data_IF_504869362752
#
_entry.id   IF_504869362752
#
_cell.length_a   1.000
_cell.length_b   1.000
_cell.length_c   1.000
_cell.angle_alpha   90.00
_cell.angle_beta   90.00
_cell.angle_gamma   90.00
#
_symmetry.space_group_name_H-M   'P 1'
#
loop_
_entity.id
_entity.type
_entity.pdbx_description
1 polymer ?
#
# COMPACT_ATOMS: atom_id res chain seq x y z
N UNK A 1 -44.77 -83.04 8.24
CA UNK A 1 -46.10 -82.24 7.72
C UNK A 1 -46.33 -81.34 7.50
N UNK A 2 -46.50 -81.24 6.46
CA UNK A 2 -47.40 -80.71 5.11
C UNK A 2 -48.32 -79.50 5.58
N UNK A 3 -48.19 -78.39 4.94
CA UNK A 3 -49.99 -77.40 5.01
C UNK A 3 -49.33 -76.07 3.84
N UNK A 4 -49.72 -76.60 2.34
CA UNK A 4 -49.67 -75.68 1.09
C UNK A 4 -50.44 -74.73 1.87
N UNK A 5 -50.51 -73.50 1.94
CA UNK A 5 -51.69 -72.32 1.32
C UNK A 5 -51.69 -71.41 0.58
N UNK A 6 -51.96 -71.12 -0.69
CA UNK A 6 -52.23 -70.96 -2.00
C UNK A 6 -52.77 -69.60 -1.16
N UNK A 7 -51.90 -68.52 -1.68
CA UNK A 7 -52.71 -66.91 -1.15
C UNK A 7 -52.87 -66.34 -3.08
N UNK A 8 -53.91 -66.27 -3.80
CA UNK A 8 -54.37 -65.67 -5.03
C UNK A 8 -54.44 -63.96 -4.67
N UNK A 9 -53.23 -63.79 -5.08
CA UNK A 9 -53.61 -62.05 -4.98
C UNK A 9 -54.04 -61.29 -6.07
N UNK A 10 -55.30 -60.99 -5.50
CA UNK A 10 -55.34 -60.11 -6.66
C UNK A 10 -55.54 -58.49 -7.05
N UNK A 11 -55.00 -58.30 -8.06
CA UNK A 11 -54.13 -57.40 -8.84
C UNK A 11 -55.50 -56.26 -8.67
N UNK A 12 -55.27 -55.13 -8.02
CA UNK A 12 -55.77 -53.99 -8.30
C UNK A 12 -55.48 -53.26 -9.25
N UNK A 13 -56.01 -53.41 -10.17
CA UNK A 13 -55.51 -52.62 -11.67
C UNK A 13 -55.84 -51.10 -11.15
N UNK A 14 -55.10 -50.20 -10.04
CA UNK A 14 -55.52 -48.64 -10.25
C UNK A 14 -55.41 -47.96 -11.54
N UNK A 15 -56.53 -47.57 -11.92
CA UNK A 15 -56.44 -46.57 -13.09
C UNK A 15 -56.47 -45.33 -12.61
N UNK A 16 -54.55 -45.10 -12.62
CA UNK A 16 -53.29 -44.46 -12.64
C UNK A 16 -53.81 -43.31 -13.41
N UNK A 17 -54.73 -42.27 -13.48
CA UNK A 17 -55.12 -41.55 -14.39
C UNK A 17 -53.96 -40.34 -13.87
N UNK A 18 -53.21 -40.63 -14.95
CA UNK A 18 -51.47 -39.72 -14.88
C UNK A 18 -52.36 -38.30 -14.70
N UNK A 19 -52.34 -37.26 -13.56
CA UNK A 19 -52.59 -36.20 -13.51
C UNK A 19 -51.40 -35.78 -14.41
N UNK A 20 -51.54 -34.62 -15.22
CA UNK A 20 -50.15 -34.02 -16.15
C UNK A 20 -50.19 -33.19 -15.46
N UNK A 21 -48.69 -33.11 -15.22
CA UNK A 21 -48.28 -31.96 -14.14
C UNK A 21 -48.49 -31.18 -14.97
N UNK A 22 -49.02 -30.02 -14.21
CA UNK A 22 -49.26 -28.79 -14.15
C UNK A 22 -47.91 -27.71 -13.61
N UNK A 23 -47.24 -27.27 -15.07
CA UNK A 23 -45.94 -26.57 -14.72
C UNK A 23 -46.57 -24.76 -15.26
N UNK A 24 -46.00 -24.03 -14.55
CA UNK A 24 -46.22 -22.30 -14.58
C UNK A 24 -45.65 -22.32 -15.46
N UNK A 25 -45.79 -21.55 -16.77
CA UNK A 25 -45.11 -20.57 -17.48
C UNK A 25 -44.92 -18.97 -17.61
N UNK A 26 -43.49 -18.57 -17.82
CA UNK A 26 -43.38 -17.53 -18.09
C UNK A 26 -43.35 -16.70 -19.25
N UNK A 27 -43.70 -15.61 -19.76
CA UNK A 27 -43.20 -15.48 -20.83
C UNK A 27 -42.18 -14.16 -20.14
N UNK A 28 -41.09 -14.41 -21.46
CA UNK A 28 -39.98 -13.50 -21.44
C UNK A 28 -39.49 -12.13 -22.08
N UNK A 29 -39.07 -11.56 -21.88
CA UNK A 29 -38.97 -9.97 -21.98
C UNK A 29 -37.53 -10.03 -21.90
N UNK A 30 -37.32 -8.85 -22.98
CA UNK A 30 -35.68 -8.53 -22.86
C UNK A 30 -35.90 -7.32 -22.23
N UNK A 31 -34.80 -7.70 -21.25
CA UNK A 31 -34.61 -6.56 -20.38
C UNK A 31 -33.05 -5.83 -20.29
N UNK A 32 -32.87 -4.93 -19.71
CA UNK A 32 -31.68 -4.57 -19.06
C UNK A 32 -31.08 -5.23 -17.34
N UNK A 33 -30.01 -6.04 -17.68
CA UNK A 33 -29.09 -6.96 -16.19
C UNK A 33 -28.10 -5.96 -16.16
N UNK A 34 -28.26 -5.94 -14.40
CA UNK A 34 -27.54 -5.26 -13.66
C UNK A 34 -26.53 -6.32 -13.06
N UNK A 35 -25.19 -6.43 -13.62
CA UNK A 35 -23.98 -7.76 -13.21
C UNK A 35 -23.64 -7.23 -12.29
N UNK A 36 -22.60 -7.99 -11.69
CA UNK A 36 -21.52 -7.70 -10.87
C UNK A 36 -20.33 -8.54 -11.33
N UNK A 37 -19.79 -8.39 -11.98
CA UNK A 37 -17.72 -8.63 -12.23
C UNK A 37 -16.70 -9.09 -11.06
N UNK A 38 -16.76 -10.12 -10.59
CA UNK A 38 -15.66 -10.05 -9.67
C UNK A 38 -14.07 -10.25 -9.95
N UNK A 39 -13.35 -9.32 -9.09
CA UNK A 39 -11.92 -9.44 -9.74
C UNK A 39 -10.70 -9.29 -8.37
N UNK A 40 -10.24 -10.53 -8.17
CA UNK A 40 -9.50 -10.72 -6.95
C UNK A 40 -8.35 -9.79 -7.02
N UNK A 41 -7.85 -9.45 -5.66
CA UNK A 41 -7.37 -8.04 -5.90
C UNK A 41 -6.83 -8.61 -4.41
N UNK A 42 -5.74 -7.81 -3.83
CA UNK A 42 -4.64 -7.29 -3.18
C UNK A 42 -4.79 -5.93 -2.92
N UNK A 43 -5.39 -5.43 -1.36
CA UNK A 43 -5.19 -4.04 -0.91
C UNK A 43 -3.61 -3.97 -0.32
N UNK A 44 -3.45 -2.32 -0.67
CA UNK A 44 -2.04 -2.13 0.10
C UNK A 44 -2.16 -0.86 0.47
N UNK A 45 -1.92 -0.27 1.80
CA UNK A 45 -1.82 0.44 2.24
C UNK A 45 -1.49 1.77 1.10
N UNK A 46 -1.55 3.06 1.30
CA UNK A 46 -1.08 4.18 0.70
C UNK A 46 0.00 4.73 0.36
N UNK A 47 0.61 4.59 1.12
CA UNK A 47 2.22 4.25 1.05
C UNK A 47 2.59 3.24 2.54
N UNK A 48 3.47 2.66 2.07
CA UNK A 48 4.06 1.24 3.04
C UNK A 48 5.70 1.74 3.29
N UNK A 49 5.89 2.39 4.34
CA UNK A 49 7.23 2.89 4.61
C UNK A 49 8.27 2.22 5.45
N UNK A 50 9.32 1.26 5.00
CA UNK A 50 10.19 0.42 5.57
C UNK A 50 11.10 1.47 6.75
N UNK A 51 10.97 1.11 7.91
CA UNK A 51 11.97 2.04 9.26
C UNK A 51 13.06 1.57 9.16
N UNK A 52 14.14 2.08 8.49
CA UNK A 52 15.66 1.40 8.63
C UNK A 52 16.47 2.26 9.93
N UNK A 53 17.18 1.73 10.76
CA UNK A 53 18.41 2.75 10.93
C UNK A 53 19.13 3.15 10.51
N UNK A 54 19.33 4.70 10.53
CA UNK A 54 20.82 5.10 9.65
C UNK A 54 22.71 5.07 10.64
N UNK A 55 22.02 4.57 11.92
CA UNK A 55 23.23 3.96 12.77
C UNK A 55 23.36 3.17 13.64
N UNK A 56 24.59 2.24 13.54
CA UNK A 56 24.45 0.75 14.64
C UNK A 56 24.44 1.64 15.93
N UNK A 57 24.09 0.00 16.29
CA UNK A 57 24.09 0.15 18.03
C UNK A 57 22.77 -0.35 18.65
N UNK A 58 22.53 -1.24 19.99
CA UNK A 58 21.88 -1.49 20.77
C UNK A 58 20.38 -0.34 20.88
N UNK A 59 19.51 -1.43 20.25
CA UNK A 59 18.07 -0.83 20.90
C UNK A 59 17.61 -0.30 22.65
N UNK A 60 17.65 0.79 22.62
CA UNK A 60 17.26 0.97 24.46
C UNK A 60 16.58 1.15 24.83
N UNK A 61 15.14 1.86 23.71
CA UNK A 61 13.87 1.71 24.25
C UNK A 61 13.13 1.53 22.88
N UNK A 62 11.69 1.29 23.41
CA UNK A 62 10.72 0.65 22.19
C UNK A 62 9.84 1.90 22.85
N UNK A 63 9.24 2.99 21.77
CA UNK A 63 8.56 3.72 22.02
C UNK A 63 7.10 3.66 21.64
N UNK A 64 6.54 2.26 21.14
CA UNK A 64 5.48 2.07 20.32
C UNK A 64 5.55 0.56 20.22
N UNK A 65 4.30 -0.16 20.10
CA UNK A 65 3.45 -0.91 19.94
C UNK A 65 3.10 -1.35 18.56
N UNK A 66 3.43 -3.00 18.18
CA UNK A 66 2.65 -3.23 17.02
C UNK A 66 1.56 -2.77 16.92
N UNK A 67 0.68 -2.77 16.03
CA UNK A 67 -0.39 -1.90 15.42
C UNK A 67 -0.68 -0.83 16.01
N UNK A 68 -0.01 0.07 16.52
CA UNK A 68 0.02 1.94 17.19
C UNK A 68 -0.37 2.12 15.81
N UNK A 69 -1.02 3.38 16.44
CA UNK A 69 -1.09 4.33 15.29
C UNK A 69 -0.27 5.66 15.87
N UNK A 70 0.44 5.87 14.65
CA UNK A 70 1.41 6.81 14.94
C UNK A 70 1.56 8.22 14.00
N UNK A 71 2.15 9.30 14.46
CA UNK A 71 1.78 10.10 13.72
C UNK A 71 3.58 10.77 13.08
N UNK A 72 3.63 11.61 11.72
CA UNK A 72 4.58 12.04 11.33
C UNK A 72 5.55 12.61 12.89
N UNK A 73 6.74 12.44 12.60
CA UNK A 73 7.98 12.80 13.62
C UNK A 73 7.85 11.95 15.07
N UNK A 74 6.77 11.16 15.45
CA UNK A 74 6.62 10.63 16.28
C UNK A 74 8.16 9.58 16.46
N UNK A 75 8.31 10.06 17.96
CA UNK A 75 9.82 8.74 18.47
C UNK A 75 9.23 7.25 18.46
N UNK A 76 9.84 6.19 17.71
CA UNK A 76 9.76 4.67 17.47
C UNK A 76 11.07 4.19 18.37
N UNK A 77 11.95 4.45 18.37
CA UNK A 77 12.73 3.47 18.75
C UNK A 77 14.27 4.52 18.70
N UNK A 78 15.24 4.10 19.77
CA UNK A 78 16.12 4.65 20.53
C UNK A 78 17.03 3.99 20.37
N UNK A 79 17.91 4.21 19.54
CA UNK A 79 19.41 3.62 19.58
C UNK A 79 20.65 4.09 20.69
N UNK A 80 21.24 3.34 21.47
CA UNK A 80 21.88 3.64 22.22
C UNK A 80 23.07 4.76 21.80
N UNK A 81 23.00 5.94 21.88
CA UNK A 81 22.92 7.28 22.03
C UNK A 81 24.77 7.32 22.37
N UNK A 82 24.91 6.61 23.25
CA UNK A 82 26.03 7.08 24.30
C UNK A 82 27.56 7.21 23.45
N UNK A 83 28.07 6.93 22.35
CA UNK A 83 29.04 6.59 21.98
C UNK A 83 29.00 8.57 20.75
N UNK A 84 27.63 8.42 20.22
CA UNK A 84 27.10 9.50 19.44
C UNK A 84 27.11 10.49 19.96
N UNK A 85 27.22 10.69 21.59
CA UNK A 85 27.19 12.28 22.36
C UNK A 85 28.73 12.46 22.95
N UNK A 86 29.48 11.51 22.80
CA UNK A 86 30.46 11.48 23.14
C UNK A 86 31.44 12.15 21.79
N UNK A 87 31.21 11.74 20.50
CA UNK A 87 31.53 12.11 19.45
C UNK A 87 31.18 13.43 18.74
N UNK A 88 29.89 13.85 19.68
CA UNK A 88 29.10 15.30 19.70
C UNK A 88 30.12 16.32 20.33
N UNK A 89 30.28 16.17 21.80
CA UNK A 89 31.06 16.79 23.10
C UNK A 89 32.71 17.28 22.45
N UNK A 90 32.83 15.83 21.49
CA UNK A 90 34.53 16.22 21.23
C UNK A 90 34.51 17.17 19.87
N UNK A 91 33.51 16.85 18.78
CA UNK A 91 33.66 17.85 17.71
C UNK A 91 33.23 19.21 18.61
N UNK A 92 32.29 19.72 19.20
CA UNK A 92 31.82 20.99 20.05
C UNK A 92 33.52 21.59 20.80
N UNK A 93 34.27 20.95 21.67
CA UNK A 93 35.54 20.88 22.04
C UNK A 93 36.07 21.39 20.40
N UNK A 94 36.84 20.82 19.92
CA UNK A 94 37.30 21.00 18.22
C UNK A 94 36.97 22.40 17.62
N UNK A 95 35.57 22.87 18.30
CA UNK A 95 35.00 24.33 17.59
C UNK A 95 35.46 25.44 18.23
N UNK A 96 35.64 25.38 19.42
CA UNK A 96 35.64 25.62 20.60
C UNK A 96 37.03 26.51 20.09
N UNK A 97 38.45 25.49 19.95
CA UNK A 97 39.58 25.48 19.93
C UNK A 97 40.29 26.28 18.87
N UNK A 98 39.16 26.03 17.99
CA UNK A 98 39.08 26.43 16.06
C UNK A 98 38.91 28.12 16.40
N UNK A 99 37.33 28.65 17.32
CA UNK A 99 37.07 29.65 17.72
C UNK A 99 38.45 29.98 18.10
N UNK A 100 38.84 30.06 19.25
CA UNK A 100 40.00 30.63 19.97
C UNK A 100 41.42 30.99 19.28
N UNK A 101 41.53 30.06 18.17
CA UNK A 101 42.23 30.39 16.91
C UNK A 101 42.02 31.50 16.07
N UNK A 102 41.45 31.44 15.35
CA UNK A 102 40.49 32.19 14.40
C UNK A 102 40.54 33.90 15.42
N UNK A 103 40.05 34.11 16.67
CA UNK A 103 40.22 34.86 17.47
C UNK A 103 41.54 35.53 17.83
N UNK A 104 42.74 35.10 18.02
CA UNK A 104 43.53 35.31 18.21
C UNK A 104 44.17 35.73 16.74
N UNK A 105 44.39 35.27 15.73
CA UNK A 105 45.04 35.55 14.35
C UNK A 105 44.05 37.24 14.18
N UNK A 106 42.71 36.72 14.28
CA UNK A 106 42.02 38.41 14.22
C UNK A 106 42.87 39.78 15.10
N UNK A 107 42.77 39.38 15.99
CA UNK A 107 43.58 39.94 17.10
C UNK A 107 44.84 40.76 15.82
N UNK A 108 45.80 39.66 15.79
CA UNK A 108 47.10 39.68 15.11
C UNK A 108 46.87 40.74 13.80
N UNK A 109 46.00 40.40 12.97
CA UNK A 109 45.94 41.20 12.14
C UNK A 109 44.86 42.68 12.22
N UNK A 110 44.23 42.91 12.97
CA UNK A 110 43.66 44.54 13.69
C UNK A 110 45.01 44.91 14.00
N UNK A 111 46.38 44.67 14.84
CA UNK A 111 47.18 45.18 15.26
C UNK A 111 48.15 45.31 14.29
N UNK A 112 48.26 44.51 13.03
CA UNK A 112 49.20 44.88 12.29
C UNK A 112 48.45 45.68 11.20
N UNK A 113 47.14 45.87 10.86
CA UNK A 113 46.63 47.41 10.39
C UNK A 113 46.57 48.40 10.75
N UNK A 114 47.31 48.41 12.23
CA UNK A 114 47.19 49.81 12.65
C UNK A 114 49.15 49.83 12.57
N UNK A 115 49.16 48.75 12.69
CA UNK A 115 50.92 49.18 12.42
C UNK A 115 51.17 49.56 10.72
N UNK A 116 50.54 49.02 9.74
CA UNK A 116 50.73 49.17 8.65
C UNK A 116 50.66 50.60 8.63
N UNK A 117 48.99 51.14 8.62
CA UNK A 117 48.62 52.52 8.61
C UNK A 117 49.97 53.29 8.85
N UNK A 118 50.47 52.80 9.93
CA UNK A 118 51.77 53.91 10.90
C UNK A 118 52.93 54.00 9.72
N UNK A 119 53.06 53.11 8.89
CA UNK A 119 54.56 52.63 7.53
C UNK A 119 55.61 51.77 8.74
N UNK A 120 54.95 51.31 9.88
CA UNK A 120 56.01 50.66 10.38
C UNK A 120 56.83 49.45 10.31
N UNK A 121 55.01 48.76 9.33
CA UNK A 121 55.23 47.10 8.50
C UNK A 121 55.15 47.22 7.48
N UNK A 122 55.37 46.28 6.49
CA UNK A 122 55.05 46.38 5.06
C UNK A 122 53.75 45.83 4.68
N UNK A 123 53.44 45.96 3.36
CA UNK A 123 52.01 45.31 2.80
C UNK A 123 52.35 43.96 3.15
N UNK A 124 53.15 43.06 2.63
CA UNK A 124 54.13 41.36 2.64
C UNK A 124 52.95 41.00 4.65
N UNK A 125 53.46 42.03 5.24
CA UNK A 125 53.61 41.52 6.84
C UNK A 125 52.08 41.20 6.81
N UNK A 126 51.30 42.46 6.50
CA UNK A 126 49.91 42.55 6.77
C UNK A 126 49.27 41.39 5.81
N UNK A 127 49.79 41.01 4.76
CA UNK A 127 49.15 40.10 3.89
C UNK A 127 49.49 38.74 4.20
N UNK A 128 50.69 38.49 5.00
CA UNK A 128 51.07 36.92 5.56
C UNK A 128 49.84 36.61 6.87
N UNK A 129 49.53 37.64 7.79
CA UNK A 129 48.52 37.72 8.46
C UNK A 129 47.17 37.43 8.28
N UNK A 130 47.24 38.31 7.24
CA UNK A 130 45.76 37.82 6.61
C UNK A 130 45.27 36.32 6.23
N UNK A 131 46.78 35.96 5.42
CA UNK A 131 46.30 34.79 5.28
C UNK A 131 46.67 33.53 6.14
N UNK A 132 47.08 33.91 7.28
CA UNK A 132 47.03 33.22 8.41
C UNK A 132 45.43 33.20 9.01
N UNK A 133 45.10 34.49 9.16
CA UNK A 133 43.84 34.69 10.08
C UNK A 133 42.60 33.54 8.57
N UNK A 134 43.40 33.65 7.11
CA UNK A 134 42.02 33.04 6.30
C UNK A 134 42.13 31.38 6.52
N UNK A 135 43.72 31.10 7.19
CA UNK A 135 43.67 29.75 7.25
C UNK A 135 43.24 29.17 8.57
N UNK A 136 43.04 30.13 9.55
CA UNK A 136 42.07 29.63 10.68
C UNK A 136 41.23 29.63 10.77
N UNK A 137 40.20 30.52 9.76
CA UNK A 137 38.49 30.40 9.23
C UNK A 137 38.51 29.45 9.01
N UNK A 138 39.07 28.83 7.63
CA UNK A 138 38.69 26.96 6.80
C UNK A 138 39.32 26.46 7.91
N UNK A 139 40.44 26.57 9.15
CA UNK A 139 39.80 25.51 9.97
C UNK A 139 38.61 24.92 10.95
N UNK A 140 38.29 26.09 11.24
CA UNK A 140 36.99 26.61 12.16
C UNK A 140 35.92 26.34 11.18
N UNK A 141 35.34 26.05 9.91
CA UNK A 141 34.99 25.92 9.13
C UNK A 141 34.62 24.43 9.12
N UNK A 142 35.98 23.70 9.07
CA UNK A 142 36.03 22.20 8.82
C UNK A 142 35.66 21.82 9.98
N UNK A 143 35.76 22.34 11.69
CA UNK A 143 35.45 21.86 12.60
C UNK A 143 33.82 21.69 12.58
N UNK A 144 33.44 23.08 12.11
CA UNK A 144 31.84 23.09 12.16
C UNK A 144 31.38 22.07 11.26
N UNK A 145 31.79 21.88 10.22
CA UNK A 145 31.06 20.62 9.47
C UNK A 145 31.29 19.19 10.01
N UNK A 146 32.30 18.67 10.72
CA UNK A 146 32.32 17.60 11.77
C UNK A 146 31.52 17.75 12.79
N UNK A 147 30.99 19.15 13.56
CA UNK A 147 29.84 19.24 14.52
C UNK A 147 29.24 18.94 13.91
N UNK A 148 28.88 19.09 12.52
CA UNK A 148 26.97 19.04 12.09
C UNK A 148 26.99 17.74 11.58
N UNK A 149 28.50 16.91 11.57
CA UNK A 149 28.23 15.40 11.25
C UNK A 149 28.17 14.55 12.39
N UNK A 150 28.95 15.17 13.48
CA UNK A 150 28.31 14.21 14.76
C UNK A 150 26.89 14.41 15.42
N UNK A 151 26.39 15.24 15.06
CA UNK A 151 25.07 16.22 15.64
C UNK A 151 24.03 14.96 15.03
N UNK A 152 24.33 15.30 13.69
CA UNK A 152 23.60 14.17 12.60
C UNK A 152 23.50 13.03 12.94
N UNK A 153 24.61 12.13 13.26
CA UNK A 153 24.38 11.21 13.67
C UNK A 153 23.91 10.60 15.04
N UNK A 154 23.90 11.58 15.73
CA UNK A 154 23.09 11.58 17.01
C UNK A 154 22.18 11.39 16.81
N UNK A 155 21.57 12.67 15.79
CA UNK A 155 20.05 12.63 15.69
C UNK A 155 19.66 10.84 14.96
N UNK A 156 20.35 10.52 14.33
CA UNK A 156 19.24 9.15 13.99
C UNK A 156 19.57 8.52 15.07
N UNK A 157 20.40 8.08 16.47
CA UNK A 157 19.94 7.55 17.05
C UNK A 157 18.68 7.44 17.61
N UNK A 158 17.51 8.60 17.74
CA UNK A 158 16.18 8.69 17.73
C UNK A 158 15.92 8.44 16.02
N UNK A 159 14.72 6.61 16.47
CA UNK A 159 14.40 6.32 15.13
C UNK A 159 12.95 7.25 15.08
N UNK A 160 12.36 7.81 13.86
CA UNK A 160 11.18 8.55 14.32
C UNK A 160 10.49 8.33 12.99
N UNK A 161 9.26 8.32 12.80
CA UNK A 161 8.32 7.71 12.12
C UNK A 161 8.30 9.21 10.91
N UNK A 162 8.56 8.71 9.28
CA UNK A 162 8.55 9.91 8.50
C UNK A 162 6.99 10.69 7.65
N UNK A 163 6.35 9.39 8.12
CA UNK A 163 4.65 9.61 8.12
C UNK A 163 3.46 9.22 9.34
N UNK A 164 2.40 9.56 8.64
CA UNK A 164 1.34 8.96 9.87
C UNK A 164 1.14 7.70 9.24
N UNK A 165 0.23 6.84 10.40
CA UNK A 165 -0.06 5.47 9.84
C UNK A 165 -0.08 5.47 11.05
N UNK A 166 -0.14 3.47 10.69
CA UNK A 166 0.06 1.92 11.85
C UNK A 166 1.06 1.42 11.89
N UNK A 167 1.91 1.00 12.98
CA UNK A 167 3.27 0.34 13.24
C UNK A 167 2.89 -0.77 12.37
N UNK A 168 3.14 -2.12 11.42
CA UNK A 168 3.73 -3.44 11.68
C UNK A 168 3.89 -4.07 12.58
N UNK A 169 4.56 -5.13 11.94
CA UNK A 169 5.72 -6.19 13.04
C UNK A 169 6.96 -5.39 13.24
N UNK A 170 7.42 -5.46 14.92
CA UNK A 170 8.38 -5.06 15.56
C UNK A 170 9.10 -6.14 15.40
N UNK A 171 10.25 -6.84 14.61
CA UNK A 171 10.96 -8.13 14.90
C UNK A 171 12.21 -8.09 15.36
N UNK A 172 12.91 -6.76 16.06
CA UNK A 172 14.14 -6.14 17.05
C UNK A 172 12.93 -6.04 18.18
N UNK A 173 13.31 -6.57 19.16
CA UNK A 173 13.31 -6.37 20.23
C UNK A 173 14.27 -5.66 21.50
N UNK A 174 13.69 -4.98 22.83
CA UNK A 174 14.96 -4.55 23.64
C UNK A 174 16.07 -5.56 23.45
N UNK A 175 17.82 -4.41 23.23
CA UNK A 175 18.83 -4.90 23.28
C UNK A 175 19.02 -6.30 22.05
N UNK A 176 18.17 -5.56 21.20
CA UNK A 176 19.29 -5.87 19.90
C UNK A 176 19.92 -5.06 19.09
N UNK A 177 20.71 -5.78 18.26
CA UNK A 177 21.45 -4.77 17.65
C UNK A 177 21.14 -4.43 16.46
N UNK A 178 21.07 -2.88 15.67
CA UNK A 178 20.62 -3.21 14.48
C UNK A 178 21.79 -2.11 13.98
N UNK A 179 21.77 -2.08 12.53
CA UNK A 179 22.84 -1.19 11.50
C UNK A 179 22.05 -1.13 10.40
N UNK A 180 22.04 0.12 9.42
CA UNK A 180 22.11 -0.03 8.54
C UNK A 180 22.01 -1.15 7.00
N UNK A 181 22.92 -1.90 7.44
CA UNK A 181 23.08 -2.69 6.75
C UNK A 181 22.02 -4.20 6.77
N UNK A 182 21.07 -4.14 7.70
CA UNK A 182 20.41 -5.14 8.24
C UNK A 182 19.37 -5.37 6.80
N UNK A 183 18.95 -6.73 6.61
CA UNK A 183 18.00 -7.24 5.88
C UNK A 183 16.52 -6.87 5.90
N UNK A 184 16.34 -6.97 7.23
CA UNK A 184 14.71 -6.66 7.91
C UNK A 184 14.78 -5.33 8.23
N UNK A 185 13.58 -4.33 8.02
CA UNK A 185 13.63 -3.11 8.40
C UNK A 185 13.44 -3.40 9.95
N UNK A 186 13.35 -2.17 10.65
CA UNK A 186 12.91 -2.52 12.16
C UNK A 186 11.22 -2.19 12.54
N UNK A 187 10.78 -1.82 11.53
CA UNK A 187 9.62 -2.06 11.22
C UNK A 187 8.88 -1.50 10.02
N UNK A 188 7.68 -1.63 9.82
CA UNK A 188 6.90 -0.64 8.49
C UNK A 188 5.82 0.09 8.77
N UNK A 189 6.02 1.38 8.72
CA UNK A 189 4.64 2.08 9.08
C UNK A 189 4.00 2.07 7.57
N UNK A 190 2.52 2.04 7.70
CA UNK A 190 1.60 1.89 7.18
C UNK A 190 0.50 2.92 6.88
N UNK A 191 0.76 3.66 6.03
CA UNK A 191 -0.57 5.08 5.63
C UNK A 191 -1.85 4.32 5.44
N UNK A 192 -2.85 4.14 6.03
CA UNK A 192 -3.98 3.22 5.86
C UNK A 192 -5.30 3.73 5.91
N UNK A 193 -5.51 5.22 5.89
CA UNK A 193 -6.38 6.25 5.69
C UNK A 193 -6.99 6.17 4.58
N UNK A 194 -6.48 6.06 3.37
CA UNK A 194 -6.94 5.47 2.03
C UNK A 194 -6.04 4.04 1.70
N UNK A 195 -6.70 3.01 1.23
CA UNK A 195 -6.24 1.94 0.34
C UNK A 195 -6.04 2.20 -0.97
N UNK A 196 -5.00 1.27 -1.62
CA UNK A 196 -4.88 0.96 -2.72
C UNK A 196 -5.24 -0.21 -3.35
N UNK A 197 -6.36 -0.62 -3.79
CA UNK A 197 -6.55 -2.13 -4.12
C UNK A 197 -6.23 -2.11 -5.62
N UNK A 198 -5.42 -2.78 -5.81
CA UNK A 198 -4.74 -3.45 -6.77
C UNK A 198 -5.30 -4.98 -7.78
N UNK A 199 -6.33 -5.11 -8.50
CA UNK A 199 -6.52 -6.12 -9.06
C UNK A 199 -6.03 -5.73 -11.02
N UNK A 200 -6.44 -7.23 -10.97
CA UNK A 200 -5.85 -7.36 -12.89
C UNK A 200 -7.11 -7.93 -13.93
N UNK A 201 -7.37 -7.00 -14.86
CA UNK A 201 -8.05 -7.76 -15.55
C UNK A 201 -7.39 -7.95 -17.68
N UNK A 202 -7.63 -8.92 -17.66
CA UNK A 202 -7.39 -9.57 -18.99
C UNK A 202 -7.31 -8.29 -20.29
N UNK A 203 -6.16 -8.52 -21.13
CA UNK A 203 -5.83 -7.58 -22.49
C UNK A 203 -7.47 -7.06 -23.18
N UNK A 204 -8.22 -8.48 -23.16
CA UNK A 204 -8.97 -8.61 -24.37
C UNK A 204 -10.29 -7.29 -23.34
N UNK A 205 -10.59 -7.83 -22.23
CA UNK A 205 -11.34 -6.91 -21.53
C UNK A 205 -10.26 -4.86 -21.44
N UNK A 206 -9.28 -4.77 -21.62
CA UNK A 206 -9.35 -3.57 -21.39
C UNK A 206 -9.33 -3.38 -23.41
N UNK A 207 -9.00 -3.78 -24.36
CA UNK A 207 -9.32 -3.29 -25.34
C UNK A 207 -10.89 -3.50 -25.48
N UNK A 208 -11.62 -4.19 -25.26
CA UNK A 208 -13.07 -3.85 -25.32
C UNK A 208 -13.57 -2.61 -24.60
N UNK A 209 -12.55 -1.84 -23.86
CA UNK A 209 -13.32 -0.77 -22.72
C UNK A 209 -12.77 0.34 -23.56
N UNK A 210 -11.28 0.24 -24.71
CA UNK A 210 -10.50 0.83 -25.45
C UNK A 210 -10.99 1.89 -26.91
N UNK A 211 -12.04 0.48 -27.52
CA UNK A 211 -12.90 0.63 -28.81
C UNK A 211 -14.04 1.67 -29.00
N UNK A 212 -13.61 2.10 -27.70
CA UNK A 212 -14.97 3.59 -27.67
C UNK A 212 -14.33 4.86 -27.86
N UNK A 213 -12.71 4.83 -28.65
CA UNK A 213 -11.91 5.89 -29.01
C UNK A 213 -11.41 6.88 -28.20
N UNK A 214 -11.76 6.81 -27.24
CA UNK A 214 -11.01 7.66 -25.91
C UNK A 214 -9.51 7.60 -25.33
N UNK A 215 -9.09 8.20 -24.57
CA UNK A 215 -7.94 8.10 -23.96
C UNK A 215 -8.33 6.77 -23.11
N UNK A 216 -7.06 6.28 -22.54
CA UNK A 216 -6.91 5.83 -21.48
C UNK A 216 -7.75 6.06 -19.68
N UNK A 217 -7.34 7.99 -19.46
CA UNK A 217 -7.77 8.14 -18.62
C UNK A 217 -9.03 8.94 -18.60
N UNK A 218 -9.89 8.88 -19.48
CA UNK A 218 -11.33 9.12 -20.08
C UNK A 218 -12.13 8.10 -19.71
N UNK A 219 -11.53 6.98 -20.50
CA UNK A 219 -11.89 5.53 -19.75
C UNK A 219 -11.87 4.87 -18.35
N UNK A 220 -11.27 5.09 -18.02
CA UNK A 220 -10.98 5.21 -16.44
C UNK A 220 -12.16 6.06 -15.40
N UNK A 221 -12.45 7.11 -16.41
CA UNK A 221 -12.89 8.27 -15.64
C UNK A 221 -14.90 7.55 -15.88
N UNK A 222 -15.27 6.81 -17.05
CA UNK A 222 -16.28 5.80 -17.00
C UNK A 222 -16.51 5.35 -16.27
N UNK A 223 -15.36 4.39 -15.89
CA UNK A 223 -16.00 3.47 -15.00
C UNK A 223 -16.75 3.50 -13.69
N UNK A 224 -18.08 2.94 -13.21
CA UNK A 224 -18.66 3.36 -12.17
C UNK A 224 -18.11 3.47 -11.10
N UNK A 225 -18.34 3.89 -9.60
CA UNK A 225 -17.82 3.69 -8.35
C UNK A 225 -18.44 1.78 -8.45
N UNK A 226 -16.76 1.41 -7.64
CA UNK A 226 -16.53 -0.03 -7.53
C UNK A 226 -16.80 -0.15 -6.09
N UNK A 227 -17.48 -1.76 -5.89
CA UNK A 227 -17.76 -2.09 -4.52
C UNK A 227 -16.24 -2.93 -4.16
N UNK A 228 -15.97 -3.42 -2.99
CA UNK A 228 -14.92 -3.83 -2.40
C UNK A 228 -15.92 -5.38 -1.94
N UNK A 229 -15.75 -6.37 -2.04
CA UNK A 229 -16.28 -7.30 -1.34
C UNK A 229 -14.92 -8.26 -0.26
N UNK A 230 -15.33 -8.56 0.73
CA UNK A 230 -13.88 -8.78 1.71
C UNK A 230 -13.81 -10.31 1.42
N UNK A 231 -13.01 -10.86 2.53
CA UNK A 231 -12.83 -12.70 2.14
C UNK A 231 -14.18 -13.72 2.69
N UNK A 232 -15.14 -12.52 3.91
CA UNK A 232 -15.94 -13.00 4.18
C UNK A 232 -17.01 -12.96 3.73
N UNK A 233 -16.79 -12.01 2.42
CA UNK A 233 -18.21 -12.49 1.35
C UNK A 233 -19.23 -10.99 1.18
N UNK A 234 -18.57 -10.54 2.87
CA UNK A 234 -19.37 -9.17 3.50
C UNK A 234 -18.93 -8.04 1.94
N UNK A 235 -19.56 -7.16 2.38
CA UNK A 235 -19.39 -5.90 1.60
C UNK A 235 -18.75 -4.61 2.15
N UNK A 236 -17.64 -4.19 1.37
CA UNK A 236 -17.49 -3.12 2.36
C UNK A 236 -17.66 -1.64 2.17
N UNK A 237 -18.51 -1.33 2.95
CA UNK A 237 -19.53 -0.01 2.92
C UNK A 237 -19.25 1.07 2.11
N UNK A 238 -18.14 1.47 2.05
CA UNK A 238 -17.37 2.27 1.18
C UNK A 238 -16.69 2.31 -0.40
N UNK A 239 -17.45 2.97 -0.90
CA UNK A 239 -17.15 2.84 -2.76
C UNK A 239 -15.79 2.97 -2.74
N UNK A 240 -14.94 2.76 -3.87
CA UNK A 240 -13.94 2.74 -4.03
C UNK A 240 -14.19 3.79 -6.19
N UNK A 241 -12.69 4.31 -6.42
CA UNK A 241 -12.59 4.60 -7.67
C UNK A 241 -11.48 4.26 -8.34
N UNK A 242 -11.22 3.65 -9.45
CA UNK A 242 -9.95 3.27 -10.61
C UNK A 242 -9.40 4.80 -10.61
N UNK A 243 -8.06 4.82 -10.26
CA UNK A 243 -7.19 5.66 -10.69
C UNK A 243 -6.55 5.83 -11.46
N UNK A 244 -5.91 4.05 -11.84
CA UNK A 244 -4.78 4.11 -12.61
C UNK A 244 -5.23 3.36 -13.09
N UNK A 245 -4.37 2.82 -14.29
CA UNK A 245 -4.41 1.44 -15.12
C UNK A 245 -2.73 1.55 -15.97
N UNK A 246 -2.00 0.50 -15.12
CA UNK A 246 -0.99 -0.09 -15.62
C UNK A 246 0.09 0.01 -17.05
N UNK A 247 0.50 0.66 -17.53
CA UNK A 247 1.01 0.78 -18.92
C UNK A 247 1.75 -0.37 -19.67
N UNK A 248 1.74 -1.15 -18.69
CA UNK A 248 2.74 -2.27 -19.25
C UNK A 248 1.41 -3.62 -18.81
N UNK A 249 1.90 -4.81 -19.68
CA UNK A 249 1.07 -6.03 -19.60
C UNK A 249 1.76 -7.10 -19.58
N UNK A 250 1.33 -7.69 -18.39
CA UNK A 250 2.13 -8.98 -17.64
C UNK A 250 2.30 -10.08 -18.62
N UNK A 251 3.24 -10.32 -19.52
CA UNK A 251 3.42 -11.51 -20.51
C UNK A 251 3.00 -12.56 -20.25
N UNK A 252 3.45 -13.37 -18.71
CA UNK A 252 3.21 -14.42 -18.30
C UNK A 252 1.68 -14.62 -18.08
N UNK A 253 0.85 -13.79 -17.81
CA UNK A 253 -0.79 -13.92 -17.97
C UNK A 253 -1.88 -13.28 -18.86
N UNK A 254 -1.20 -12.46 -19.82
CA UNK A 254 -1.93 -11.42 -20.50
C UNK A 254 -2.68 -10.40 -19.67
N UNK A 255 -2.47 -9.89 -18.34
CA UNK A 255 -3.08 -9.09 -17.42
C UNK A 255 -2.81 -8.21 -17.46
N UNK A 256 -3.14 -6.94 -17.64
CA UNK A 256 -3.04 -5.90 -16.76
C UNK A 256 -3.43 -5.35 -15.62
N UNK A 257 -2.61 -4.65 -14.79
CA UNK A 257 -3.22 -4.09 -13.08
C UNK A 257 -4.00 -2.78 -13.88
N UNK A 258 -4.91 -3.14 -12.69
CA UNK A 258 -5.53 -1.53 -12.51
C UNK A 258 -5.40 -1.41 -11.15
N UNK A 259 -5.47 -0.16 -10.68
CA UNK A 259 -5.14 0.36 -8.99
C UNK A 259 -6.59 1.37 -9.15
N UNK A 260 -7.48 1.12 -7.57
CA UNK A 260 -8.35 1.83 -7.49
C UNK A 260 -8.47 2.21 -5.56
N UNK A 261 -8.58 3.43 -5.82
CA UNK A 261 -8.76 3.95 -4.30
C UNK A 261 -9.88 3.52 -3.45
N UNK A 262 -9.65 3.65 -2.30
CA UNK A 262 -11.13 3.44 -1.07
C UNK A 262 -10.81 4.03 0.21
N UNK A 263 -11.55 4.73 0.61
CA UNK A 263 -11.12 5.90 1.68
C UNK A 263 -11.56 4.38 2.84
N UNK A 264 -10.93 4.39 4.26
CA UNK A 264 -10.36 3.96 4.67
C UNK A 264 -10.46 4.30 6.21
N UNK A 265 -11.57 5.17 6.68
CA UNK A 265 -11.74 6.09 7.81
C UNK A 265 -11.52 4.70 9.35
N UNK A 266 -12.27 4.04 9.08
CA UNK A 266 -12.57 3.01 10.23
C UNK A 266 -11.12 2.10 10.38
N UNK A 267 -10.25 2.24 9.82
CA UNK A 267 -8.83 1.22 9.43
C UNK A 267 -8.84 -0.06 9.84
N UNK A 268 -10.45 -0.66 9.03
CA UNK A 268 -10.91 -2.19 8.93
C UNK A 268 -9.84 -2.60 7.75
N UNK A 269 -9.28 -1.67 6.80
CA UNK A 269 -8.79 -2.50 5.71
C UNK A 269 -6.91 -2.40 5.92
N UNK A 270 -6.55 -3.50 5.90
CA UNK A 270 -4.84 -3.31 6.36
C UNK A 270 -4.50 -4.01 5.25
N UNK A 271 -3.08 -3.39 5.00
CA UNK A 271 -1.90 -3.91 4.08
C UNK A 271 -1.90 -4.96 3.90
N UNK A 272 -1.49 -5.84 3.09
CA UNK A 272 -1.27 -6.93 2.46
C UNK A 272 -2.47 -8.06 2.80
N UNK A 273 -4.17 -7.50 2.67
CA UNK A 273 -5.10 -7.91 2.41
C UNK A 273 -5.58 -8.45 1.67
N UNK A 274 -6.43 -9.59 0.78
CA UNK A 274 -6.96 -9.52 0.28
C UNK A 274 -8.56 -9.31 -0.32
N UNK A 275 -8.94 -9.07 -1.17
CA UNK A 275 -10.41 -8.82 -1.60
C UNK A 275 -11.08 -9.01 -2.86
N UNK A 276 -12.38 -8.93 -2.81
CA UNK A 276 -12.64 -8.90 -4.41
C UNK A 276 -13.29 -7.31 -5.13
N UNK A 277 -12.42 -6.98 -5.84
CA UNK A 277 -13.27 -5.75 -6.70
C UNK A 277 -14.43 -6.59 -7.82
N UNK A 278 -15.70 -5.77 -7.17
CA UNK A 278 -16.90 -5.79 -7.47
C UNK A 278 -17.38 -4.24 -8.53
N UNK A 279 -17.42 -4.85 -9.93
CA UNK A 279 -17.04 -3.97 -11.02
C UNK A 279 -18.46 -3.76 -11.92
N UNK A 280 -19.21 -3.24 -11.78
CA UNK A 280 -20.48 -3.26 -11.87
C UNK A 280 -20.84 -3.00 -13.44
N UNK A 281 -21.63 -3.89 -14.39
CA UNK A 281 -22.07 -4.06 -15.93
C UNK A 281 -23.30 -4.22 -16.03
N UNK A 282 -23.70 -3.32 -17.28
CA UNK A 282 -24.77 -3.34 -17.74
C UNK A 282 -24.88 -4.40 -19.03
N UNK A 283 -25.72 -5.09 -19.67
CA UNK A 283 -26.22 -5.97 -20.40
C UNK A 283 -27.46 -5.49 -20.85
N UNK A 284 -27.32 -5.39 -21.97
CA UNK A 284 -28.87 -4.45 -22.55
C UNK A 284 -29.51 -5.58 -23.72
N UNK A 285 -30.81 -5.54 -23.81
CA UNK A 285 -31.10 -6.67 -24.63
C UNK A 285 -31.06 -7.83 -23.95
N UNK A 286 -30.86 -8.73 -23.00
CA UNK A 286 -30.75 -9.89 -22.34
C UNK A 286 -32.09 -10.55 -21.87
N UNK A 287 -31.79 -11.58 -22.45
CA UNK A 287 -33.30 -12.57 -21.46
C UNK A 287 -32.79 -13.05 -20.08
N UNK A 288 -33.60 -12.62 -19.43
CA UNK A 288 -33.33 -13.14 -17.26
C UNK A 288 -34.62 -14.52 -17.57
N UNK A 289 -33.68 -15.81 -17.26
CA UNK A 289 -34.25 -16.49 -17.02
C UNK A 289 -33.68 -17.06 -15.53
N UNK A 290 -34.98 -17.56 -14.36
CA UNK A 290 -35.05 -17.65 -13.02
C UNK A 290 -34.21 -18.78 -13.36
N UNK A 291 -33.20 -19.34 -12.52
CA UNK A 291 -32.34 -20.32 -11.83
C UNK A 291 -32.87 -22.05 -11.73
N UNK A 292 -34.25 -21.40 -11.33
CA UNK A 292 -35.22 -22.78 -10.90
C UNK A 292 -35.81 -23.36 -12.33
N UNK A 293 -35.86 -22.44 -13.43
CA UNK A 293 -36.45 -22.81 -14.72
C UNK A 293 -35.29 -23.82 -15.99
N UNK A 294 -33.95 -23.61 -15.21
CA UNK A 294 -33.10 -24.32 -15.76
C UNK A 294 -32.98 -25.52 -15.63
N UNK A 295 -32.52 -26.66 -16.63
CA UNK A 295 -31.84 -28.25 -16.34
C UNK A 295 -30.53 -28.58 -16.69
N UNK A 296 -30.14 -28.62 -15.88
CA UNK A 296 -28.40 -28.80 -16.01
C UNK A 296 -28.51 -30.57 -16.38
N UNK A 297 -27.97 -30.99 -17.53
CA UNK A 297 -27.80 -31.83 -18.19
C UNK A 297 -26.44 -32.57 -18.95
N UNK A 298 -25.18 -32.78 -18.06
CA UNK A 298 -23.79 -32.98 -18.50
C UNK A 298 -23.02 -31.30 -18.74
N UNK A 299 -23.15 -30.77 -17.85
CA UNK A 299 -22.66 -29.68 -18.18
C UNK A 299 -23.16 -28.43 -18.81
N UNK A 300 -24.66 -28.88 -19.63
CA UNK A 300 -25.42 -28.08 -20.56
C UNK A 300 -26.58 -27.31 -19.61
N UNK A 301 -26.46 -26.01 -19.90
CA UNK A 301 -27.82 -25.50 -18.89
C UNK A 301 -29.24 -25.37 -19.99
N UNK A 302 -30.56 -26.61 -20.26
CA UNK A 302 -31.70 -26.50 -20.76
C UNK A 302 -32.39 -25.54 -19.96
N UNK A 303 -33.63 -25.08 -20.99
CA UNK A 303 -35.21 -24.49 -20.85
C UNK A 303 -35.86 -24.79 -21.75
N UNK A 304 -37.15 -24.96 -21.29
CA UNK A 304 -38.45 -25.60 -22.16
C UNK A 304 -39.26 -24.82 -22.55
N UNK A 305 -39.17 -24.66 -23.51
CA UNK A 305 -40.02 -23.49 -24.40
C UNK A 305 -41.49 -24.05 -24.92
N UNK A 306 -42.48 -23.44 -23.89
CA UNK A 306 -43.75 -23.70 -24.34
C UNK A 306 -43.79 -23.42 -26.41
N UNK A 307 -44.47 -24.39 -27.15
CA UNK A 307 -44.87 -24.10 -28.13
C UNK A 307 -46.13 -23.65 -28.86
N UNK A 308 -46.39 -23.22 -29.70
CA UNK A 308 -48.06 -22.47 -29.84
C UNK A 308 -49.14 -24.05 -30.34
N UNK A 309 -48.44 -25.24 -30.21
CA UNK A 309 -48.88 -26.34 -30.14
C UNK A 309 -49.69 -27.75 -28.41
N UNK A 310 -48.92 -26.41 -27.54
CA UNK A 310 -48.89 -26.84 -26.09
C UNK A 310 -47.95 -28.06 -25.96
N UNK A 311 -47.04 -28.12 -27.00
CA UNK A 311 -45.87 -29.12 -27.14
C UNK A 311 -44.78 -27.95 -26.19
N UNK A 312 -43.77 -29.06 -25.86
CA UNK A 312 -42.61 -28.27 -25.38
C UNK A 312 -41.30 -28.97 -26.12
N UNK A 313 -40.59 -27.49 -26.34
CA UNK A 313 -39.22 -27.84 -26.89
C UNK A 313 -37.93 -27.37 -25.97
N UNK A 314 -37.34 -28.09 -25.81
CA UNK A 314 -36.02 -27.89 -24.92
C UNK A 314 -34.43 -27.42 -26.12
#
# INVERSE_FOLDING_TARGET
AFCLALLSSCGNKGNDTGKVPEYAVQELQKTTADLMKAYPATIKGRQDVEIRPQVSGFITKLCVDEGATVRKGQLLFIIDPTQYEAAVRTAKASVATAEAAVNTQQMTVDNKIELNKKQIISDYDLSMAKNSLAQAQAQLAQAKAQLTTAQQNYSFTQVKSPSDGVINDIPYRLGALVSPSMATPMTTVSEIDEVYVYFSTTEKELLAMTKTGGTIKEEISKIPAIKLQLIDGTTYDAEGKVDAITGVIDQSTGSVSMRAIFPNKEHMLRSGGTANVLIPYNMENVISIPQSATVEIQDKKFVYVLQPDNTVKY
#
